data_IF_214668942028
#
_entry.id   IF_214668942028
#
_cell.length_a   1.000
_cell.length_b   1.000
_cell.length_c   1.000
_cell.angle_alpha   90.00
_cell.angle_beta   90.00
_cell.angle_gamma   90.00
#
_symmetry.space_group_name_H-M   'P 1'
#
loop_
_entity.id
_entity.type
_entity.pdbx_description
1 polymer ?
#
# COMPACT_ATOMS: atom_id res chain seq x y z
N UNK A 1 26.48 39.83 -32.95
CA UNK A 1 25.25 39.93 -32.40
C UNK A 1 24.62 38.43 -33.96
N UNK A 2 25.27 37.03 -33.23
CA UNK A 2 24.97 36.02 -33.96
C UNK A 2 23.43 35.40 -33.58
N UNK A 3 22.31 35.98 -34.16
CA UNK A 3 20.90 35.16 -34.14
C UNK A 3 21.17 33.68 -33.92
N UNK A 4 21.05 33.18 -32.69
CA UNK A 4 20.86 31.92 -32.18
C UNK A 4 19.73 31.21 -32.84
N UNK A 5 19.36 30.55 -34.19
CA UNK A 5 18.39 29.81 -34.32
C UNK A 5 18.00 29.15 -33.14
N UNK A 6 16.16 29.13 -32.65
CA UNK A 6 16.15 28.01 -31.58
C UNK A 6 15.74 27.01 -31.86
N UNK A 7 16.90 25.85 -31.28
CA UNK A 7 17.37 24.57 -31.42
C UNK A 7 15.71 23.75 -31.24
N UNK A 8 15.41 23.30 -31.85
CA UNK A 8 14.12 21.50 -31.46
C UNK A 8 12.98 21.91 -30.83
N UNK A 9 11.82 22.59 -31.61
CA UNK A 9 10.63 21.91 -31.50
C UNK A 9 9.75 21.63 -33.23
N UNK A 10 10.65 21.11 -33.92
CA UNK A 10 10.05 20.44 -34.92
C UNK A 10 9.99 18.73 -35.00
N UNK A 11 10.61 18.00 -33.91
CA UNK A 11 10.90 16.84 -34.04
C UNK A 11 9.70 15.94 -34.10
N UNK A 12 8.47 15.22 -35.15
CA UNK A 12 7.12 14.83 -34.78
C UNK A 12 7.63 13.52 -34.02
N UNK A 13 8.92 13.17 -33.52
CA UNK A 13 8.92 11.78 -33.03
C UNK A 13 8.89 11.76 -31.32
N UNK A 14 9.10 13.31 -30.89
CA UNK A 14 8.86 13.75 -29.38
C UNK A 14 7.37 13.89 -28.65
N UNK A 15 6.83 14.53 -29.58
CA UNK A 15 5.30 14.39 -29.71
C UNK A 15 4.67 12.88 -29.55
N UNK A 16 4.48 12.25 -30.99
CA UNK A 16 4.63 10.49 -30.48
C UNK A 16 5.20 9.83 -29.60
N UNK A 17 6.36 10.23 -28.91
CA UNK A 17 6.74 9.56 -27.65
C UNK A 17 6.12 10.10 -26.46
N UNK A 18 5.70 11.37 -26.08
CA UNK A 18 4.88 12.33 -24.93
C UNK A 18 3.63 11.38 -25.38
N UNK A 19 3.03 11.40 -26.54
CA UNK A 19 1.49 10.72 -26.63
C UNK A 19 1.43 9.63 -26.15
N UNK A 20 2.54 8.98 -26.41
CA UNK A 20 2.50 7.34 -26.20
C UNK A 20 2.68 7.01 -24.44
N UNK A 21 3.67 7.58 -23.93
CA UNK A 21 3.80 7.97 -22.31
C UNK A 21 2.10 7.83 -21.91
N UNK A 22 1.50 9.06 -22.45
CA UNK A 22 0.15 9.46 -21.98
C UNK A 22 -0.76 8.26 -21.91
N UNK A 23 -0.95 7.63 -23.82
CA UNK A 23 -1.53 6.69 -24.07
C UNK A 23 -1.41 5.33 -23.13
N UNK A 24 -0.35 5.12 -22.91
CA UNK A 24 0.23 4.23 -22.01
C UNK A 24 -0.45 3.66 -20.24
N UNK A 25 0.18 5.43 -19.61
CA UNK A 25 -0.69 5.41 -18.31
C UNK A 25 -2.22 5.80 -18.49
N UNK A 26 -3.13 6.08 -19.26
CA UNK A 26 -4.48 6.01 -19.85
C UNK A 26 -5.01 4.87 -19.75
N UNK A 27 -4.39 3.78 -20.94
CA UNK A 27 -5.04 2.58 -20.79
C UNK A 27 -4.82 1.67 -19.78
N UNK A 28 -3.30 1.62 -19.24
CA UNK A 28 -3.44 1.36 -17.84
C UNK A 28 -4.48 1.41 -16.52
N UNK A 29 -4.34 2.89 -16.60
CA UNK A 29 -5.85 3.57 -15.81
C UNK A 29 -7.04 2.78 -15.88
N UNK A 30 -7.43 2.88 -17.70
CA UNK A 30 -8.49 2.46 -17.94
C UNK A 30 -8.98 0.95 -17.62
N UNK A 31 -7.47 0.21 -18.42
CA UNK A 31 -7.62 -1.39 -17.64
C UNK A 31 -7.62 -1.67 -15.82
N UNK A 32 -7.22 -0.76 -15.26
CA UNK A 32 -7.50 -0.65 -13.29
C UNK A 32 -8.81 -0.54 -13.26
N UNK A 33 -9.83 0.26 -13.93
CA UNK A 33 -11.25 0.71 -14.11
C UNK A 33 -12.00 -0.79 -14.18
N UNK A 34 -11.98 -0.83 -15.73
CA UNK A 34 -12.41 -2.49 -16.40
C UNK A 34 -12.23 -3.68 -15.27
N UNK A 35 -10.68 -4.09 -14.90
CA UNK A 35 -10.51 -4.87 -13.96
C UNK A 35 -10.97 -4.64 -12.48
N UNK A 36 -11.19 -3.66 -11.99
CA UNK A 36 -11.75 -3.80 -10.63
C UNK A 36 -13.41 -3.76 -11.15
N UNK A 37 -14.37 -3.14 -12.24
CA UNK A 37 -15.59 -3.81 -12.86
C UNK A 37 -16.15 -4.20 -11.78
N UNK A 38 -15.77 -5.92 -11.98
CA UNK A 38 -16.71 -7.03 -11.75
C UNK A 38 -16.66 -7.51 -10.23
N UNK A 39 -15.49 -6.33 -9.68
CA UNK A 39 -15.23 -6.94 -7.72
C UNK A 39 -15.71 -5.79 -7.14
N UNK A 40 -16.53 -4.82 -7.77
CA UNK A 40 -17.10 -3.69 -7.07
C UNK A 40 -17.88 -3.51 -6.06
N UNK A 41 -18.45 -4.63 -6.16
CA UNK A 41 -20.04 -5.26 -5.28
C UNK A 41 -19.08 -6.02 -3.92
N UNK A 42 -18.81 -6.59 -3.99
CA UNK A 42 -18.57 -7.44 -2.98
C UNK A 42 -17.15 -7.46 -1.87
N UNK A 43 -17.27 -7.06 -0.66
CA UNK A 43 -16.48 -7.27 0.50
C UNK A 43 -16.29 -8.64 1.18
N UNK A 44 -16.07 -9.38 1.38
CA UNK A 44 -16.14 -10.48 2.10
C UNK A 44 -15.68 -9.86 3.45
N UNK A 45 -16.70 -9.96 4.41
CA UNK A 45 -15.81 -9.82 5.81
C UNK A 45 -16.54 -10.92 7.13
N UNK A 46 -15.94 -11.53 7.96
CA UNK A 46 -16.16 -12.24 8.68
C UNK A 46 -16.49 -10.90 10.36
N UNK A 47 -17.24 -11.06 10.87
CA UNK A 47 -17.60 -10.30 12.20
C UNK A 47 -18.08 -11.25 13.02
N UNK A 48 -16.92 -11.71 14.10
CA UNK A 48 -17.44 -12.44 15.41
C UNK A 48 -18.12 -11.32 16.76
N UNK A 49 -19.84 -11.23 16.54
CA UNK A 49 -20.65 -10.39 16.83
C UNK A 49 -20.65 -10.68 18.14
N UNK A 50 -20.41 -10.53 19.11
CA UNK A 50 -20.65 -10.73 20.89
C UNK A 50 -22.35 -10.28 20.70
N UNK A 51 -23.33 -10.61 21.28
CA UNK A 51 -24.76 -10.56 21.87
C UNK A 51 -24.47 -9.84 23.27
N UNK A 52 -25.05 -8.84 23.89
CA UNK A 52 -25.16 -8.89 25.25
C UNK A 52 -26.31 -9.72 25.65
N UNK A 53 -25.67 -10.34 26.77
CA UNK A 53 -26.54 -10.82 27.22
C UNK A 53 -27.86 -10.80 28.99
N UNK A 54 -28.87 -11.21 28.71
CA UNK A 54 -29.26 -11.38 29.74
C UNK A 54 -30.01 -12.88 29.74
N UNK A 55 -29.39 -13.70 31.00
CA UNK A 55 -29.61 -15.25 31.03
C UNK A 55 -31.38 -15.16 31.06
N UNK A 56 -32.05 -15.95 30.64
CA UNK A 56 -32.68 -16.97 31.09
C UNK A 56 -32.28 -18.45 30.30
N UNK A 57 -32.53 -19.97 30.48
CA UNK A 57 -33.22 -20.67 29.91
C UNK A 57 -33.97 -20.20 28.39
N UNK A 58 -34.20 -21.02 27.05
CA UNK A 58 -34.96 -20.01 25.99
C UNK A 58 -35.94 -21.08 26.56
N UNK A 59 -37.21 -19.99 26.51
CA UNK A 59 -38.80 -20.41 26.14
C UNK A 59 -39.46 -20.84 25.08
N UNK A 60 -40.14 -21.68 24.59
CA UNK A 60 -40.40 -21.56 23.32
C UNK A 60 -41.17 -19.99 23.08
N UNK A 61 -40.63 -19.67 21.63
CA UNK A 61 -40.94 -18.47 21.33
C UNK A 61 -40.14 -17.69 21.38
N UNK A 62 -39.21 -17.48 21.99
CA UNK A 62 -38.13 -16.38 22.25
C UNK A 62 -37.38 -15.72 21.01
N UNK A 63 -37.43 -14.83 20.42
CA UNK A 63 -36.86 -14.13 19.49
C UNK A 63 -35.39 -13.32 19.82
N UNK A 64 -34.23 -13.74 19.30
CA UNK A 64 -33.23 -12.62 19.41
C UNK A 64 -32.83 -12.31 17.89
N UNK A 65 -33.09 -10.90 18.37
CA UNK A 65 -32.47 -9.96 17.28
C UNK A 65 -30.89 -9.17 17.37
N UNK A 66 -30.39 -9.39 16.18
CA UNK A 66 -29.27 -8.59 15.69
C UNK A 66 -28.96 -7.64 15.02
N UNK A 67 -28.93 -6.97 15.58
CA UNK A 67 -28.77 -5.17 13.92
C UNK A 67 -27.60 -5.82 12.67
N UNK A 68 -27.75 -6.01 12.11
CA UNK A 68 -27.00 -6.62 10.61
C UNK A 68 -26.15 -5.03 10.03
N UNK A 69 -24.82 -4.96 10.08
CA UNK A 69 -24.77 -3.87 9.11
C UNK A 69 -24.66 -4.14 7.87
N UNK A 70 -24.89 -2.95 7.24
CA UNK A 70 -25.25 -3.30 5.75
C UNK A 70 -24.50 -4.02 4.53
N UNK A 71 -25.17 -4.63 3.99
CA UNK A 71 -24.36 -4.73 2.65
C UNK A 71 -25.19 -6.83 2.81
N UNK A 72 -24.78 -7.30 1.50
CA UNK A 72 -25.71 -8.51 0.96
C UNK A 72 -24.93 -9.95 1.91
N UNK A 73 -25.47 -10.62 2.93
CA UNK A 73 -24.79 -11.29 3.47
C UNK A 73 -24.84 -12.87 2.85
N UNK A 74 -23.93 -13.11 3.19
CA UNK A 74 -24.08 -15.34 2.25
C UNK A 74 -23.85 -16.08 3.46
N UNK A 75 -23.26 -16.27 4.63
CA UNK A 75 -23.44 -17.16 5.59
C UNK A 75 -23.64 -16.45 6.81
N UNK A 76 -24.43 -17.42 7.83
CA UNK A 76 -23.87 -17.06 8.84
C UNK A 76 -23.69 -18.01 9.79
N UNK A 77 -22.44 -18.37 11.04
CA UNK A 77 -22.13 -19.48 11.77
C UNK A 77 -22.33 -19.37 12.70
N UNK A 78 -23.07 -19.93 13.00
CA UNK A 78 -23.77 -20.24 15.17
C UNK A 78 -22.86 -21.41 15.31
N UNK A 79 -21.72 -21.42 16.59
CA UNK A 79 -21.05 -22.28 17.93
C UNK A 79 -22.04 -22.47 18.53
N UNK A 80 -22.51 -24.17 18.42
CA UNK A 80 -23.28 -24.61 19.93
C UNK A 80 -22.69 -25.53 20.32
N UNK A 81 -22.70 -25.59 21.48
CA UNK A 81 -21.95 -26.70 22.48
C UNK A 81 -23.21 -27.44 23.17
N UNK A 82 -22.91 -28.70 23.67
CA UNK A 82 -24.11 -29.59 23.42
C UNK A 82 -24.50 -29.43 25.21
N UNK A 83 -25.48 -29.85 25.32
CA UNK A 83 -25.79 -30.09 26.60
C UNK A 83 -27.19 -30.88 26.62
N UNK A 84 -27.36 -32.17 26.82
CA UNK A 84 -28.93 -32.98 27.06
C UNK A 84 -29.10 -33.31 25.64
N UNK A 85 -29.56 -34.76 25.68
CA UNK A 85 -30.22 -35.66 24.43
C UNK A 85 -30.99 -35.49 24.70
N UNK A 86 -32.10 -34.79 24.19
CA UNK A 86 -33.56 -35.02 23.58
C UNK A 86 -33.82 -34.10 22.89
N UNK A 87 -33.73 -34.75 21.76
CA UNK A 87 -33.51 -33.59 20.69
C UNK A 87 -35.14 -33.84 19.90
N UNK A 88 -35.87 -32.35 19.99
CA UNK A 88 -36.80 -32.10 18.93
C UNK A 88 -37.48 -30.53 18.48
N UNK A 89 -36.54 -30.18 18.63
CA UNK A 89 -36.57 -28.21 18.51
C UNK A 89 -35.99 -28.22 16.67
N UNK A 90 -37.14 -27.13 16.58
CA UNK A 90 -36.16 -26.25 15.52
C UNK A 90 -35.50 -25.08 15.35
N UNK A 91 -34.81 -24.64 14.61
CA UNK A 91 -34.27 -23.06 14.87
C UNK A 91 -34.74 -22.56 13.31
N UNK A 92 -35.41 -21.41 13.60
CA UNK A 92 -35.92 -20.80 11.90
C UNK A 92 -35.33 -19.34 12.61
N UNK A 93 -34.42 -19.30 11.61
CA UNK A 93 -33.85 -17.90 10.78
C UNK A 93 -34.38 -16.92 10.26
N UNK A 94 -35.00 -15.92 10.19
CA UNK A 94 -35.99 -15.09 9.81
C UNK A 94 -34.63 -13.95 9.79
N UNK A 95 -34.20 -13.07 8.17
CA UNK A 95 -33.76 -11.98 7.88
C UNK A 95 -34.82 -10.89 7.63
N UNK A 96 -34.76 -9.58 7.94
CA UNK A 96 -35.95 -8.95 7.99
C UNK A 96 -35.06 -7.23 7.49
N UNK A 97 -36.10 -6.98 6.43
CA UNK A 97 -35.54 -5.61 6.05
C UNK A 97 -36.85 -4.62 6.65
N UNK A 98 -36.61 -3.28 6.78
CA UNK A 98 -37.55 -2.57 7.35
C UNK A 98 -38.96 -3.08 7.71
N UNK A 99 -38.35 -4.41 8.81
CA UNK A 99 -39.68 -4.72 9.10
C UNK A 99 -40.11 -5.94 8.44
N UNK A 100 -39.84 -6.66 7.33
CA UNK A 100 -40.60 -7.32 6.41
C UNK A 100 -39.26 -8.50 6.21
N UNK A 101 -39.89 -9.43 6.42
CA UNK A 101 -39.13 -10.98 6.19
C UNK A 101 -39.03 -11.28 5.00
N UNK A 102 -37.50 -10.84 4.82
CA UNK A 102 -37.14 -11.01 3.31
C UNK A 102 -36.52 -12.48 2.90
N UNK A 103 -36.30 -13.20 4.04
CA UNK A 103 -35.85 -14.32 3.92
C UNK A 103 -35.81 -15.63 5.22
N UNK A 104 -36.49 -16.83 5.03
CA UNK A 104 -36.62 -17.25 6.77
C UNK A 104 -35.98 -18.99 6.39
N UNK A 105 -35.75 -19.54 6.69
CA UNK A 105 -35.16 -20.88 7.10
C UNK A 105 -34.88 -21.18 8.11
N UNK A 106 -35.55 -22.87 8.07
CA UNK A 106 -35.63 -23.29 9.26
C UNK A 106 -34.75 -24.62 9.10
N UNK A 107 -34.01 -25.00 10.39
CA UNK A 107 -33.56 -26.18 10.19
C UNK A 107 -33.55 -26.56 11.78
N UNK A 108 -33.99 -28.06 11.22
CA UNK A 108 -34.06 -29.21 12.53
C UNK A 108 -32.88 -29.39 13.31
N UNK A 109 -32.79 -29.54 14.29
CA UNK A 109 -32.08 -29.69 15.71
C UNK A 109 -32.11 -31.24 15.89
N UNK A 110 -30.96 -31.81 14.77
CA UNK A 110 -30.42 -33.70 15.26
C UNK A 110 -29.32 -33.90 15.57
N UNK A 111 -29.43 -34.50 16.29
CA UNK A 111 -28.01 -35.13 17.42
C UNK A 111 -26.73 -35.01 16.27
N UNK A 112 -26.64 -35.40 15.33
CA UNK A 112 -25.22 -35.04 14.31
C UNK A 112 -25.23 -33.52 13.50
N UNK A 113 -25.89 -32.72 14.23
CA UNK A 113 -25.85 -31.20 13.93
C UNK A 113 -24.94 -30.42 15.15
N UNK A 114 -25.39 -31.38 16.31
CA UNK A 114 -25.14 -30.28 17.62
C UNK A 114 -23.42 -30.39 17.59
N UNK A 115 -22.72 -31.56 16.94
CA UNK A 115 -20.98 -31.59 17.47
C UNK A 115 -20.14 -30.86 16.63
N UNK A 116 -21.03 -30.29 15.67
CA UNK A 116 -19.74 -28.96 14.86
C UNK A 116 -20.29 -27.65 14.98
N UNK A 117 -21.07 -27.03 13.67
CA UNK A 117 -21.54 -25.64 13.77
C UNK A 117 -22.75 -25.64 13.00
N UNK A 118 -23.36 -25.00 13.60
CA UNK A 118 -24.95 -24.77 12.17
C UNK A 118 -24.52 -23.53 11.53
N UNK A 119 -24.49 -24.13 10.07
CA UNK A 119 -24.21 -23.15 9.21
C UNK A 119 -25.85 -22.62 8.33
N UNK A 120 -25.79 -21.62 8.28
CA UNK A 120 -27.13 -21.13 7.01
C UNK A 120 -26.26 -20.34 6.13
N UNK A 121 -26.34 -20.72 4.95
CA UNK A 121 -26.11 -20.42 3.20
C UNK A 121 -27.41 -19.89 2.66
N UNK A 122 -27.16 -18.56 2.11
CA UNK A 122 -28.47 -18.22 1.40
C UNK A 122 -27.99 -17.51 0.13
N UNK A 123 -28.32 -17.28 -1.46
CA UNK A 123 -28.32 -16.28 -1.91
C UNK A 123 -28.37 -14.53 -0.98
N UNK A 124 -27.01 -13.85 -1.69
CA UNK A 124 -26.84 -12.56 -0.93
C UNK A 124 -28.07 -11.58 -0.49
N UNK A 125 -28.41 -11.62 0.20
CA UNK A 125 -30.02 -11.04 0.80
C UNK A 125 -29.54 -9.77 2.07
N UNK A 126 -29.91 -8.13 1.51
CA UNK A 126 -29.59 -7.12 1.96
C UNK A 126 -30.72 -7.22 3.11
N UNK A 127 -30.30 -7.02 4.15
CA UNK A 127 -30.94 -7.59 5.42
C UNK A 127 -30.39 -6.62 6.79
N UNK A 128 -31.58 -5.45 7.27
CA UNK A 128 -31.36 -4.29 8.42
C UNK A 128 -31.17 -5.09 9.95
N UNK A 129 -32.12 -6.33 10.41
CA UNK A 129 -32.09 -7.15 11.29
C UNK A 129 -32.35 -8.83 11.28
N UNK A 130 -31.57 -9.63 11.77
CA UNK A 130 -31.47 -10.78 12.05
C UNK A 130 -31.89 -11.07 12.90
N UNK A 131 -33.29 -11.44 12.54
CA UNK A 131 -34.35 -12.41 13.64
C UNK A 131 -34.15 -14.20 14.09
N UNK A 132 -33.70 -14.73 15.02
CA UNK A 132 -33.81 -15.74 15.13
C UNK A 132 -34.35 -16.23 16.27
N UNK A 133 -35.38 -17.23 15.52
CA UNK A 133 -36.65 -17.57 16.47
C UNK A 133 -36.49 -19.21 16.61
N UNK A 134 -36.45 -19.93 18.14
CA UNK A 134 -36.20 -21.34 18.17
C UNK A 134 -37.93 -21.89 18.69
N UNK A 135 -38.11 -22.92 18.56
CA UNK A 135 -39.20 -23.15 18.44
C UNK A 135 -39.20 -24.87 19.26
N UNK A 136 -39.36 -25.49 20.46
CA UNK A 136 -39.13 -27.10 20.71
C UNK A 136 -38.83 -27.21 21.98
N UNK A 137 -39.55 -28.26 22.80
CA UNK A 137 -39.42 -28.94 24.02
C UNK A 137 -37.96 -29.13 24.43
N UNK A 138 -37.31 -28.14 24.95
CA UNK A 138 -35.99 -28.29 25.56
C UNK A 138 -34.87 -27.94 24.47
N UNK A 139 -34.28 -26.58 24.92
CA UNK A 139 -33.30 -26.20 23.62
C UNK A 139 -31.96 -26.44 24.45
N UNK A 140 -30.55 -26.67 23.50
CA UNK A 140 -29.29 -26.74 24.32
C UNK A 140 -28.42 -25.52 24.28
N UNK A 141 -27.93 -25.48 25.60
CA UNK A 141 -26.70 -24.22 25.74
C UNK A 141 -26.16 -23.76 24.41
N UNK A 142 -26.06 -22.39 24.11
CA UNK A 142 -25.02 -22.21 22.39
C UNK A 142 -24.10 -22.11 23.26
N UNK A 143 -22.78 -22.14 22.10
CA UNK A 143 -21.29 -22.09 22.69
C UNK A 143 -20.83 -20.25 23.07
N UNK A 144 -20.97 -20.89 24.58
CA UNK A 144 -20.20 -19.79 25.13
C UNK A 144 -18.50 -19.93 25.31
N UNK A 145 -18.32 -19.19 24.23
CA UNK A 145 -16.58 -18.57 24.56
C UNK A 145 -16.16 -17.50 25.43
N UNK A 146 -15.39 -18.10 26.43
CA UNK A 146 -14.65 -17.47 27.66
C UNK A 146 -15.22 -15.90 28.19
N UNK A 147 -16.38 -16.13 28.16
CA UNK A 147 -17.13 -14.89 28.94
C UNK A 147 -18.27 -14.77 28.76
N UNK A 148 -19.90 -15.95 28.53
CA UNK A 148 -21.06 -15.02 28.61
C UNK A 148 -21.57 -14.60 27.73
N UNK A 149 -21.16 -14.81 26.04
CA UNK A 149 -21.47 -13.91 25.27
C UNK A 149 -21.60 -15.09 23.82
N UNK A 150 -22.44 -14.89 23.33
CA UNK A 150 -22.44 -15.53 21.71
C UNK A 150 -22.18 -14.84 20.70
N UNK A 151 -20.89 -15.76 20.25
CA UNK A 151 -20.04 -15.37 19.27
C UNK A 151 -20.51 -16.20 17.95
N UNK A 152 -21.64 -14.65 17.50
CA UNK A 152 -21.92 -14.97 15.79
C UNK A 152 -21.08 -15.13 15.11
N UNK A 153 -20.24 -15.70 13.92
CA UNK A 153 -19.65 -15.33 12.87
C UNK A 153 -20.43 -14.99 11.46
N UNK A 154 -20.60 -14.15 10.87
CA UNK A 154 -21.48 -13.52 9.52
C UNK A 154 -20.37 -13.29 8.70
N UNK A 155 -20.18 -14.29 7.57
CA UNK A 155 -19.91 -13.98 6.17
C UNK A 155 -20.75 -13.00 5.18
N UNK A 156 -20.19 -12.18 4.96
CA UNK A 156 -20.81 -10.79 3.88
C UNK A 156 -20.00 -10.28 3.11
N UNK A 157 -21.16 -9.85 1.89
CA UNK A 157 -20.30 -8.85 1.06
C UNK A 157 -21.06 -7.76 1.10
N UNK A 158 -19.96 -6.57 1.27
CA UNK A 158 -20.32 -5.23 1.18
C UNK A 158 -20.29 -4.76 0.10
N UNK A 159 -20.83 -3.43 -0.57
CA UNK A 159 -20.45 -2.61 -1.51
C UNK A 159 -19.64 -1.56 -0.84
N UNK A 160 -18.39 -1.36 -1.56
CA UNK A 160 -17.34 -0.11 -0.30
C UNK A 160 -17.03 0.98 -1.10
N UNK A 161 -18.07 1.81 -0.79
CA UNK A 161 -17.55 3.15 -1.42
C UNK A 161 -15.97 4.26 -1.48
N UNK A 162 -15.57 3.48 -1.11
CA UNK A 162 -13.61 3.57 -1.58
C UNK A 162 -13.69 3.43 -3.11
N UNK A 163 -14.31 2.17 -3.58
CA UNK A 163 -13.84 1.91 -4.81
C UNK A 163 -14.70 2.95 -5.95
N UNK A 164 -16.02 3.30 -5.53
CA UNK A 164 -16.48 4.43 -6.37
C UNK A 164 -15.25 5.62 -6.84
N UNK A 165 -14.41 5.99 -5.27
CA UNK A 165 -13.46 6.80 -5.29
C UNK A 165 -12.18 6.79 -6.17
N UNK A 166 -11.58 5.55 -6.34
CA UNK A 166 -11.01 5.40 -6.86
C UNK A 166 -11.13 5.23 -9.10
N UNK A 167 -12.42 4.33 -8.87
CA UNK A 167 -12.85 5.04 -10.11
C UNK A 167 -12.95 6.53 -10.71
N UNK A 168 -13.50 6.75 -10.00
CA UNK A 168 -13.68 8.74 -10.20
C UNK A 168 -12.01 9.51 -10.04
N UNK A 169 -10.96 8.85 -9.18
CA UNK A 169 -10.16 9.28 -9.40
C UNK A 169 -8.51 8.76 -10.34
N UNK A 170 -9.42 7.49 -10.63
CA UNK A 170 -8.66 6.86 -12.00
C UNK A 170 -9.37 8.00 -13.66
N UNK A 171 -10.33 8.39 -13.22
CA UNK A 171 -11.10 9.04 -14.54
C UNK A 171 -10.93 10.05 -14.52
N UNK A 172 -10.52 10.81 -13.41
CA UNK A 172 -10.14 12.55 -13.50
C UNK A 172 -8.66 12.45 -13.70
N UNK A 173 -7.76 11.50 -13.06
CA UNK A 173 -6.33 11.40 -13.87
C UNK A 173 -6.26 11.16 -15.01
N UNK A 174 -7.04 10.58 -16.00
CA UNK A 174 -7.14 10.07 -17.32
C UNK A 174 -7.50 11.55 -17.82
N UNK A 175 -8.20 12.14 -17.48
CA UNK A 175 -8.99 13.47 -18.23
C UNK A 175 -7.53 14.42 -18.50
N UNK A 176 -7.06 14.17 -16.94
CA UNK A 176 -5.70 15.59 -16.73
C UNK A 176 -4.78 15.06 -17.42
N UNK A 177 -4.02 13.32 -18.04
CA UNK A 177 -3.64 13.33 -18.66
C UNK A 177 -3.91 13.86 -20.29
N UNK A 178 -5.12 13.55 -20.83
CA UNK A 178 -5.52 13.77 -22.18
C UNK A 178 -5.28 15.72 -22.28
N UNK A 179 -5.74 16.07 -21.41
CA UNK A 179 -6.01 17.66 -21.54
C UNK A 179 -4.05 18.06 -21.19
N UNK A 180 -3.50 17.77 -20.69
CA UNK A 180 -2.20 17.71 -20.63
C UNK A 180 -1.21 17.81 -21.94
N UNK A 181 -1.90 16.62 -22.34
CA UNK A 181 -1.27 16.09 -23.95
C UNK A 181 -2.06 16.58 -24.87
N UNK A 182 -3.12 17.20 -24.67
CA UNK A 182 -3.66 18.02 -25.68
C UNK A 182 -3.19 19.62 -25.40
N UNK A 183 -2.88 20.17 -24.51
CA UNK A 183 -2.64 21.42 -24.30
C UNK A 183 -1.29 21.16 -24.80
N UNK A 184 -0.27 20.63 -24.23
CA UNK A 184 1.15 20.39 -25.51
C UNK A 184 1.70 20.77 -26.24
N UNK A 185 0.10 19.58 -27.46
CA UNK A 185 0.09 19.55 -28.63
C UNK A 185 -0.22 21.12 -29.34
N UNK A 186 -1.50 21.89 -28.68
CA UNK A 186 -1.75 23.28 -29.26
C UNK A 186 -0.43 24.43 -28.72
N UNK A 187 0.17 24.36 -27.86
CA UNK A 187 1.38 25.00 -27.34
C UNK A 187 2.39 24.83 -28.38
N UNK A 188 3.04 23.60 -28.54
CA UNK A 188 3.77 23.42 -29.48
C UNK A 188 3.55 23.80 -30.89
N UNK A 189 1.98 23.97 -31.45
CA UNK A 189 1.39 24.36 -32.55
C UNK A 189 1.89 26.09 -32.91
N UNK A 190 1.78 26.50 -31.35
CA UNK A 190 2.34 28.23 -31.17
C UNK A 190 3.09 28.39 -30.56
N UNK A 191 4.14 27.82 -30.70
CA UNK A 191 5.68 28.31 -30.83
C UNK A 191 5.67 28.69 -28.79
N UNK A 192 4.46 28.83 -28.31
CA UNK A 192 4.33 28.87 -26.78
C UNK A 192 5.28 27.63 -25.96
N UNK A 193 6.23 28.09 -25.16
CA UNK A 193 7.01 26.94 -23.99
C UNK A 193 5.96 26.63 -22.83
N UNK A 194 6.19 25.38 -22.79
CA UNK A 194 5.34 24.59 -21.59
C UNK A 194 6.39 23.94 -20.67
N UNK A 195 5.53 23.32 -19.10
CA UNK A 195 6.68 22.86 -18.49
C UNK A 195 7.08 21.47 -19.08
N UNK A 196 5.97 20.61 -19.36
CA UNK A 196 6.24 19.21 -20.31
C UNK A 196 7.16 19.49 -22.05
N UNK A 197 7.26 20.45 -22.16
CA UNK A 197 8.39 20.71 -23.35
C UNK A 197 9.88 20.75 -22.86
N UNK A 198 9.58 21.76 -21.63
CA UNK A 198 11.12 21.99 -20.77
C UNK A 198 11.29 20.93 -20.15
N UNK A 199 10.92 19.96 -19.77
CA UNK A 199 11.04 18.36 -19.02
C UNK A 199 11.72 17.63 -20.28
N UNK A 200 10.80 17.57 -21.21
CA UNK A 200 11.64 16.54 -22.67
C UNK A 200 12.73 17.21 -22.70
N UNK A 201 13.18 18.18 -22.94
CA UNK A 201 14.26 18.89 -23.58
C UNK A 201 15.52 18.42 -22.74
N UNK A 202 15.18 18.85 -21.29
CA UNK A 202 15.85 18.49 -20.26
C UNK A 202 16.47 16.88 -20.46
N UNK A 203 15.46 15.90 -20.20
CA UNK A 203 15.32 14.92 -20.21
C UNK A 203 16.28 14.50 -21.21
N UNK A 204 16.10 15.10 -22.81
CA UNK A 204 17.03 14.72 -24.15
C UNK A 204 18.35 15.29 -23.80
N UNK A 205 18.92 16.55 -23.32
CA UNK A 205 19.96 16.85 -22.93
C UNK A 205 20.67 15.94 -21.66
N UNK A 206 20.18 15.48 -21.01
CA UNK A 206 20.79 15.22 -19.88
C UNK A 206 20.58 13.80 -19.32
N UNK A 207 19.62 12.94 -20.40
CA UNK A 207 19.26 11.92 -19.96
C UNK A 207 20.54 10.97 -20.48
N UNK A 208 21.21 10.96 -21.35
CA UNK A 208 22.27 10.36 -21.61
C UNK A 208 23.57 10.29 -20.24
N UNK A 209 23.41 11.48 -19.55
CA UNK A 209 24.48 11.49 -18.66
C UNK A 209 23.40 10.74 -17.53
N UNK A 210 22.19 11.33 -17.40
CA UNK A 210 21.79 9.82 -16.40
C UNK A 210 22.02 8.67 -16.58
N UNK A 211 21.20 7.92 -17.36
CA UNK A 211 21.85 6.75 -18.05
C UNK A 211 23.62 6.46 -17.55
N UNK A 212 24.14 7.25 -18.10
CA UNK A 212 25.75 6.73 -17.53
C UNK A 212 26.19 6.61 -16.24
N UNK A 213 25.31 7.58 -15.61
CA UNK A 213 25.96 7.94 -14.41
C UNK A 213 25.25 6.63 -13.55
N UNK A 214 23.74 6.58 -13.78
CA UNK A 214 22.81 5.35 -13.13
C UNK A 214 23.47 3.80 -13.39
N UNK A 215 24.38 3.72 -14.93
CA UNK A 215 24.61 2.48 -14.80
C UNK A 215 26.10 2.63 -14.58
N UNK A 216 27.00 3.14 -14.38
CA UNK A 216 28.20 3.34 -13.76
C UNK A 216 27.69 3.13 -11.85
N UNK A 217 26.68 4.02 -11.33
CA UNK A 217 26.50 3.78 -9.80
C UNK A 217 25.99 2.35 -9.65
N UNK A 218 25.47 1.61 -10.51
CA UNK A 218 25.35 0.20 -10.39
C UNK A 218 25.88 -0.53 -10.57
N UNK A 219 26.66 -0.46 -11.67
CA UNK A 219 27.63 -1.20 -11.47
C UNK A 219 28.85 -1.51 -10.23
N UNK A 220 29.37 0.14 -10.11
CA UNK A 220 30.44 0.15 -9.31
C UNK A 220 29.85 -0.79 -7.70
N UNK A 221 28.76 -1.07 -7.58
CA UNK A 221 27.94 -1.50 -6.40
C UNK A 221 28.59 -3.06 -6.27
N UNK A 222 28.48 -3.34 -7.39
CA UNK A 222 28.43 -5.36 -7.66
C UNK A 222 29.83 -5.30 -8.61
N UNK A 223 30.71 -4.43 -8.72
CA UNK A 223 32.21 -4.52 -8.83
C UNK A 223 32.65 -5.53 -8.03
N UNK A 224 33.51 -6.53 -9.04
CA UNK A 224 33.94 -7.25 -8.03
C UNK A 224 33.56 -8.12 -6.76
N UNK A 225 32.19 -8.35 -6.92
CA UNK A 225 31.42 -9.01 -5.87
C UNK A 225 31.53 -10.46 -7.00
N UNK A 226 31.04 -11.57 -6.15
CA UNK A 226 31.76 -12.84 -7.02
C UNK A 226 30.01 -13.11 -7.43
N UNK A 227 29.28 -12.98 -6.21
CA UNK A 227 27.64 -13.01 -6.80
C UNK A 227 26.95 -12.24 -7.74
N UNK A 228 28.01 -10.58 -7.47
CA UNK A 228 27.06 -9.70 -8.65
C UNK A 228 25.94 -8.74 -8.23
N UNK A 229 25.09 -8.89 -9.03
CA UNK A 229 23.71 -8.35 -8.90
C UNK A 229 22.80 -9.38 -8.10
N UNK A 230 22.92 -10.53 -8.34
CA UNK A 230 22.44 -11.77 -7.06
C UNK A 230 22.05 -11.35 -5.83
N UNK A 231 23.14 -10.26 -5.03
CA UNK A 231 22.96 -9.62 -3.93
C UNK A 231 21.95 -8.62 -3.60
N UNK A 232 21.31 -8.56 -4.62
CA UNK A 232 19.71 -7.26 -4.40
C UNK A 232 18.90 -7.91 -4.18
N UNK A 233 18.39 -9.35 -4.54
CA UNK A 233 17.93 -10.41 -4.40
C UNK A 233 17.98 -11.18 -3.13
N UNK A 234 19.39 -11.30 -2.51
CA UNK A 234 19.72 -11.72 -1.59
C UNK A 234 19.72 -11.59 -0.35
N UNK A 235 20.06 -10.24 -0.06
CA UNK A 235 19.99 -9.33 1.00
C UNK A 235 18.66 -9.43 1.49
N UNK A 236 17.65 -8.57 0.90
CA UNK A 236 16.60 -8.99 1.84
C UNK A 236 16.20 -9.73 1.97
N UNK A 237 16.55 -11.02 1.59
CA UNK A 237 15.45 -12.33 2.04
C UNK A 237 16.44 -13.08 2.97
N UNK A 238 17.89 -12.66 3.31
CA UNK A 238 18.66 -12.94 4.43
C UNK A 238 17.87 -12.06 5.40
N UNK A 239 18.35 -10.92 5.38
CA UNK A 239 17.74 -9.88 6.34
C UNK A 239 16.50 -10.78 6.69
N UNK A 240 15.54 -10.83 6.04
CA UNK A 240 14.66 -11.02 6.50
C UNK A 240 14.40 -12.54 7.13
N UNK A 241 15.13 -13.72 7.03
CA UNK A 241 15.28 -14.59 7.55
C UNK A 241 15.88 -14.39 9.19
N UNK A 242 16.74 -13.72 9.01
CA UNK A 242 17.27 -13.25 10.53
C UNK A 242 16.14 -12.49 11.34
N UNK A 243 15.48 -11.31 11.24
CA UNK A 243 14.75 -11.09 11.22
C UNK A 243 13.18 -12.07 11.70
N UNK A 244 12.71 -12.77 10.80
CA UNK A 244 11.55 -13.85 11.00
C UNK A 244 12.11 -14.72 12.33
N UNK A 245 13.34 -15.57 12.20
CA UNK A 245 13.99 -16.36 13.36
C UNK A 245 13.62 -15.64 15.01
N UNK A 246 14.06 -14.59 14.86
CA UNK A 246 14.20 -13.17 16.10
C UNK A 246 12.91 -12.95 16.49
N UNK A 247 11.51 -12.92 15.08
CA UNK A 247 10.00 -12.05 16.00
C UNK A 247 9.04 -12.90 15.33
N UNK A 248 9.73 -14.33 15.13
CA UNK A 248 8.29 -14.96 14.67
C UNK A 248 7.66 -15.72 15.84
N UNK A 249 8.54 -15.83 17.07
CA UNK A 249 8.40 -16.85 18.15
C UNK A 249 7.11 -15.96 19.43
N UNK A 250 7.48 -14.43 18.94
CA UNK A 250 6.53 -13.17 19.69
C UNK A 250 5.43 -12.68 18.62
N UNK A 251 5.13 -12.52 17.49
CA UNK A 251 4.36 -12.03 16.66
C UNK A 251 3.54 -12.88 15.40
N UNK A 252 3.77 -14.56 15.32
CA UNK A 252 3.76 -15.16 14.23
C UNK A 252 1.89 -15.61 14.79
N UNK A 253 1.41 -15.37 16.04
CA UNK A 253 0.00 -15.66 16.45
C UNK A 253 -0.82 -14.28 15.96
N UNK A 254 0.01 -13.06 16.29
CA UNK A 254 -0.69 -11.82 15.81
C UNK A 254 -0.93 -11.43 14.36
N UNK A 255 -0.03 -11.51 13.15
CA UNK A 255 -0.22 -11.38 12.10
C UNK A 255 -0.22 -12.50 11.02
N UNK A 256 -1.67 -12.28 10.14
CA UNK A 256 -1.52 -13.33 8.81
C UNK A 256 -0.73 -13.03 8.20
N UNK A 257 -0.31 -14.08 7.49
CA UNK A 257 1.04 -13.91 6.30
C UNK A 257 2.41 -13.85 6.92
N UNK A 258 3.17 -13.54 7.87
CA UNK A 258 4.14 -12.94 8.81
C UNK A 258 5.41 -12.71 8.38
N UNK A 259 5.90 -13.85 6.89
CA UNK A 259 6.67 -13.94 6.19
C UNK A 259 6.73 -12.34 5.08
N UNK A 260 5.65 -11.88 4.03
CA UNK A 260 4.95 -11.37 3.47
C UNK A 260 4.94 -9.71 4.37
N UNK A 261 4.09 -9.87 5.59
CA UNK A 261 4.24 -8.64 6.21
C UNK A 261 5.73 -8.34 6.95
N UNK A 262 6.46 -8.88 7.09
CA UNK A 262 7.86 -8.73 7.25
C UNK A 262 8.60 -8.04 6.39
N UNK A 263 8.94 -9.00 5.39
CA UNK A 263 9.54 -8.64 3.95
C UNK A 263 9.11 -6.75 3.32
N UNK A 264 7.65 -6.85 3.15
CA UNK A 264 7.12 -5.90 2.91
C UNK A 264 7.95 -4.24 3.37
N UNK A 265 7.57 -4.32 4.70
CA UNK A 265 8.48 -3.26 5.67
C UNK A 265 9.73 -3.49 5.28
N UNK A 266 10.78 -4.14 4.88
CA UNK A 266 12.16 -4.66 5.19
C UNK A 266 12.32 -3.70 3.56
N UNK A 267 11.68 -3.99 2.66
CA UNK A 267 11.83 -3.68 1.16
C UNK A 267 11.62 -2.10 1.28
N UNK A 268 10.98 -1.83 1.54
CA UNK A 268 10.53 -0.53 1.48
C UNK A 268 11.26 0.88 2.27
N UNK A 269 11.24 0.36 3.15
CA UNK A 269 12.19 1.21 4.62
C UNK A 269 14.01 1.05 4.17
N UNK A 270 14.36 -0.46 3.45
CA UNK A 270 15.62 -0.40 2.80
C UNK A 270 16.09 0.55 1.37
N UNK A 271 15.07 0.33 1.14
CA UNK A 271 15.02 1.06 -0.27
C UNK A 271 15.05 2.88 0.06
N UNK A 272 14.63 2.80 1.35
CA UNK A 272 14.53 4.71 1.27
C UNK A 272 15.81 5.15 1.77
N UNK A 273 16.17 4.10 3.02
CA UNK A 273 17.54 4.35 4.04
C UNK A 273 18.99 4.20 2.75
N UNK A 274 18.68 3.10 1.91
CA UNK A 274 19.65 3.29 0.58
C UNK A 274 19.29 4.91 0.21
N UNK A 275 18.33 4.36 -0.33
CA UNK A 275 18.09 5.73 -1.89
C UNK A 275 19.30 7.15 -0.92
N UNK A 276 18.63 7.71 0.25
CA UNK A 276 18.99 8.55 1.32
C UNK A 276 20.68 8.91 1.26
N UNK A 277 20.55 7.36 1.82
CA UNK A 277 22.63 7.27 2.39
C UNK A 277 23.42 7.44 1.15
N UNK A 278 23.09 7.06 0.04
CA UNK A 278 24.40 6.73 -1.61
C UNK A 278 23.76 8.02 -1.94
N UNK A 279 22.40 9.07 -1.77
CA UNK A 279 22.12 9.95 -2.96
C UNK A 279 22.77 11.19 -2.08
N UNK A 280 23.32 11.38 -0.38
CA UNK A 280 23.58 12.17 0.59
C UNK A 280 25.35 12.71 0.05
N UNK A 281 26.06 11.28 -0.57
CA UNK A 281 27.21 11.70 -0.83
C UNK A 281 27.22 11.83 -2.22
N UNK A 282 26.07 11.95 -3.48
CA UNK A 282 26.11 12.10 -4.28
C UNK A 282 27.01 13.69 -4.77
N UNK A 283 26.94 14.07 -4.37
CA UNK A 283 27.95 15.81 -4.89
C UNK A 283 29.17 15.78 -4.18
N UNK A 284 29.34 15.17 -2.87
CA UNK A 284 30.89 15.14 -2.69
C UNK A 284 31.46 13.88 -3.19
N UNK A 285 31.02 12.70 -3.88
CA UNK A 285 31.57 12.26 -4.75
C UNK A 285 31.75 12.14 -5.81
N UNK A 286 31.34 13.27 -6.48
CA UNK A 286 31.26 14.10 -7.96
C UNK A 286 31.94 15.80 -8.02
N UNK A 287 32.64 15.50 -6.74
CA UNK A 287 33.26 16.98 -6.90
C UNK A 287 34.07 17.66 -7.80
N UNK A 288 34.48 16.50 -8.58
CA UNK A 288 35.49 16.64 -9.46
C UNK A 288 35.33 17.19 -10.84
N UNK A 289 33.89 16.79 -11.40
CA UNK A 289 33.00 16.35 -12.06
C UNK A 289 32.36 17.76 -12.24
N UNK A 290 31.67 18.33 -10.93
CA UNK A 290 30.92 19.57 -10.76
C UNK A 290 31.78 20.78 -10.68
N UNK A 291 32.83 20.51 -10.42
CA UNK A 291 33.95 22.18 -10.48
C UNK A 291 34.77 22.35 -11.82
N UNK A 292 34.73 21.20 -12.63
CA UNK A 292 35.11 21.13 -14.05
C UNK A 292 33.97 21.69 -15.47
N UNK A 293 32.98 21.19 -15.21
CA UNK A 293 31.50 21.58 -15.95
C UNK A 293 30.73 21.95 -15.94
N UNK A 294 29.89 22.67 -16.30
CA UNK A 294 28.97 23.04 -15.96
C UNK A 294 27.42 22.32 -16.07
N UNK A 295 27.06 21.60 -14.97
CA UNK A 295 25.98 21.09 -15.32
C UNK A 295 24.96 20.92 -14.01
N UNK A 296 23.77 20.75 -14.14
CA UNK A 296 22.63 20.83 -13.17
C UNK A 296 23.37 19.67 -11.95
N UNK A 297 23.24 20.44 -10.98
CA UNK A 297 23.70 19.72 -9.56
C UNK A 297 22.94 18.37 -9.18
N UNK A 298 21.61 18.91 -9.48
CA UNK A 298 20.54 17.84 -8.78
C UNK A 298 20.64 16.79 -9.72
N UNK A 299 21.38 16.40 -11.25
CA UNK A 299 20.89 15.40 -11.47
C UNK A 299 22.14 13.94 -10.52
N UNK A 300 22.51 14.39 -10.03
CA UNK A 300 23.74 13.90 -9.14
C UNK A 300 23.01 12.93 -8.30
N UNK A 301 22.45 13.65 -7.55
CA UNK A 301 21.17 12.78 -6.09
C UNK A 301 20.36 12.05 -6.99
N UNK A 302 19.26 12.60 -8.15
CA UNK A 302 19.01 11.98 -8.96
C UNK A 302 19.22 10.83 -9.74
N UNK A 303 20.55 10.68 -9.92
CA UNK A 303 20.77 9.30 -10.62
C UNK A 303 21.05 8.64 -9.47
N UNK A 304 21.97 8.93 -8.14
CA UNK A 304 21.72 7.74 -7.39
C UNK A 304 20.28 7.43 -6.71
N UNK A 305 19.60 8.08 -6.48
CA UNK A 305 17.86 7.48 -6.57
C UNK A 305 17.53 6.62 -7.60
N UNK A 306 17.74 6.75 -8.46
CA UNK A 306 17.32 5.86 -9.86
C UNK A 306 18.24 5.17 -9.95
N UNK A 307 19.44 4.40 -9.11
CA UNK A 307 20.28 3.27 -9.15
C UNK A 307 19.65 2.38 -8.10
N UNK A 308 19.17 3.32 -6.92
CA UNK A 308 18.36 2.43 -5.41
C UNK A 308 17.24 2.11 -6.37
N UNK A 309 16.56 2.27 -7.11
CA UNK A 309 15.04 2.25 -7.65
C UNK A 309 15.06 0.62 -8.00
N UNK A 310 16.65 0.84 -9.17
CA UNK A 310 16.65 -0.75 -9.62
C UNK A 310 16.69 -1.58 -8.56
N UNK A 311 17.43 -1.69 -7.96
CA UNK A 311 18.02 -2.62 -6.76
C UNK A 311 16.75 -2.78 -5.82
N UNK A 312 15.52 -1.83 -5.44
CA UNK A 312 14.27 -1.89 -4.97
C UNK A 312 13.68 -2.62 -5.74
N UNK A 313 13.30 -2.26 -7.35
CA UNK A 313 12.90 -2.98 -8.39
C UNK A 313 12.82 -4.70 -8.62
N UNK A 314 14.78 -5.04 -8.16
CA UNK A 314 14.97 -6.19 -7.78
C UNK A 314 14.37 -7.27 -6.35
N UNK A 315 14.29 -6.20 -5.66
CA UNK A 315 13.92 -6.69 -4.07
C UNK A 315 12.45 -7.01 -3.96
N UNK A 316 11.46 -6.17 -4.99
CA UNK A 316 10.16 -6.87 -5.21
C UNK A 316 9.77 -8.26 -5.63
N UNK A 317 10.91 -8.70 -6.05
CA UNK A 317 10.90 -9.88 -7.26
C UNK A 317 10.67 -11.15 -5.42
N UNK A 318 12.00 -11.14 -4.54
CA UNK A 318 11.91 -12.12 -3.07
C UNK A 318 10.36 -11.76 -2.66
N UNK A 319 9.76 -10.70 -2.67
CA UNK A 319 8.23 -10.13 -2.41
C UNK A 319 7.10 -10.81 -2.66
N UNK A 320 7.58 -11.17 -3.95
CA UNK A 320 6.27 -11.77 -5.21
C UNK A 320 6.03 -13.28 -4.93
N UNK A 321 7.53 -13.80 -4.60
CA UNK A 321 7.95 -15.19 -4.51
C UNK A 321 7.37 -15.35 -3.34
N UNK A 322 7.39 -14.76 -2.11
CA UNK A 322 6.66 -15.39 -0.96
C UNK A 322 5.05 -15.19 -0.92
N UNK A 323 4.86 -14.60 -2.04
CA UNK A 323 3.15 -14.15 -1.89
C UNK A 323 2.74 -15.80 -2.81
N UNK A 324 3.59 -16.04 -3.61
CA UNK A 324 3.23 -17.13 -3.83
C UNK A 324 3.28 -18.39 -3.19
N UNK A 325 4.42 -18.67 -2.57
CA UNK A 325 4.40 -19.18 -1.54
C UNK A 325 3.70 -19.62 -0.12
N UNK A 326 3.40 -18.46 0.44
CA UNK A 326 2.26 -17.87 1.09
C UNK A 326 0.93 -18.23 1.28
N UNK A 327 0.65 -18.29 -0.20
CA UNK A 327 -0.64 -18.48 -0.52
C UNK A 327 -1.36 -17.40 -0.81
N UNK A 328 -1.04 -16.15 -0.68
CA UNK A 328 -1.55 -14.82 -0.68
C UNK A 328 -1.94 -14.60 -2.06
N UNK A 329 -3.54 -14.08 -2.51
CA UNK A 329 -4.43 -13.86 -3.02
C UNK A 329 -3.57 -13.09 -3.80
N UNK A 330 -3.03 -13.36 -5.13
CA UNK A 330 -2.94 -11.72 -6.32
C UNK A 330 -4.19 -10.82 -6.48
N UNK A 331 -4.24 -9.81 -6.19
CA UNK A 331 -5.47 -9.31 -6.14
C UNK A 331 -5.24 -8.39 -7.24
N UNK A 332 -6.41 -7.23 -8.05
CA UNK A 332 -6.12 -6.36 -8.82
C UNK A 332 -5.44 -4.74 -8.19
N UNK A 333 -5.58 -5.25 -6.59
CA UNK A 333 -4.77 -3.73 -5.84
C UNK A 333 -3.40 -3.84 -6.60
N UNK A 334 -2.59 -5.21 -6.53
CA UNK A 334 -1.05 -4.72 -7.34
C UNK A 334 -1.39 -3.76 -8.11
N UNK A 335 -1.99 -3.38 -9.07
CA UNK A 335 -2.29 -2.63 -10.15
C UNK A 335 -1.78 -0.88 -9.31
N UNK A 336 -1.90 -0.40 -8.12
CA UNK A 336 -1.23 0.58 -7.38
C UNK A 336 -0.10 0.43 -7.20
N UNK A 337 0.50 -0.67 -7.39
CA UNK A 337 1.75 -0.89 -6.80
C UNK A 337 2.79 0.33 -7.31
N UNK A 338 2.56 0.59 -8.86
CA UNK A 338 3.75 1.93 -9.65
C UNK A 338 3.33 3.14 -8.87
N UNK A 339 2.16 3.53 -8.13
CA UNK A 339 1.77 4.27 -7.97
C UNK A 339 2.48 4.84 -6.45
N UNK A 340 2.58 3.78 -5.32
CA UNK A 340 3.14 3.31 -4.26
C UNK A 340 4.74 3.58 -4.36
N UNK A 341 5.21 3.44 -5.04
CA UNK A 341 6.47 3.21 -5.65
C UNK A 341 7.16 4.48 -6.41
N UNK A 342 6.57 5.15 -6.99
CA UNK A 342 6.66 6.69 -7.32
C UNK A 342 6.34 7.68 -6.21
N UNK A 343 5.14 7.36 -4.88
CA UNK A 343 5.38 7.96 -3.76
C UNK A 343 6.43 8.06 -3.21
N UNK A 344 6.84 6.55 -2.96
CA UNK A 344 8.15 5.89 -2.12
C UNK A 344 9.21 6.84 -2.56
N UNK A 345 9.41 6.93 -4.10
CA UNK A 345 10.91 7.65 -4.90
C UNK A 345 10.20 9.15 -4.81
N UNK A 346 9.34 9.82 -4.54
CA UNK A 346 9.09 11.10 -4.27
C UNK A 346 9.79 11.49 -3.36
N UNK A 347 9.57 11.24 -2.23
CA UNK A 347 9.43 11.06 -1.01
C UNK A 347 11.28 11.12 -0.36
N UNK A 348 11.84 9.58 -1.03
CA UNK A 348 12.89 9.25 -0.41
C UNK A 348 13.99 10.75 -1.37
N UNK A 349 13.70 10.85 -2.40
CA UNK A 349 14.26 12.25 -2.98
C UNK A 349 14.24 13.03 -2.21
N UNK A 350 13.08 13.84 -1.88
CA UNK A 350 12.84 14.90 -1.01
C UNK A 350 13.68 14.88 0.27
N UNK A 351 13.96 13.77 0.41
CA UNK A 351 14.95 13.52 1.75
C UNK A 351 16.22 13.75 1.49
N UNK A 352 16.42 12.68 0.41
CA UNK A 352 18.08 13.20 -0.23
C UNK A 352 18.19 14.08 -0.89
N UNK A 353 17.82 15.12 -1.07
CA UNK A 353 18.14 16.22 -1.45
C UNK A 353 18.64 17.18 -0.59
N UNK A 354 17.32 17.12 0.80
CA UNK A 354 18.11 17.50 1.94
C UNK A 354 19.17 17.32 2.41
N UNK A 355 19.55 15.63 2.76
CA UNK A 355 20.86 15.08 2.99
C UNK A 355 22.04 15.39 2.20
N UNK A 356 21.28 15.51 1.17
CA UNK A 356 22.77 15.93 0.42
C UNK A 356 23.24 17.59 0.47
N UNK A 357 22.57 18.02 0.41
CA UNK A 357 22.53 19.77 0.57
C UNK A 357 23.36 19.54 2.04
N UNK A 358 22.94 19.14 3.10
CA UNK A 358 23.64 19.48 4.92
C UNK A 358 25.02 18.31 4.52
N UNK A 359 25.14 17.73 3.92
CA UNK A 359 26.42 16.76 3.84
C UNK A 359 28.02 17.56 2.81
N UNK A 360 27.03 18.99 2.06
CA UNK A 360 28.19 19.44 0.97
C UNK A 360 28.55 20.39 2.41
N UNK A 361 27.87 20.59 3.08
CA UNK A 361 28.12 22.11 4.27
C UNK A 361 28.57 21.51 5.51
N UNK A 362 28.19 20.53 6.02
CA UNK A 362 28.61 19.31 7.13
C UNK A 362 28.74 17.88 7.00
N UNK A 363 29.89 17.78 6.86
CA UNK A 363 30.52 16.19 6.88
C UNK A 363 30.25 15.13 7.81
N UNK A 364 29.60 15.94 9.14
CA UNK A 364 29.11 14.80 10.06
C UNK A 364 27.77 14.40 9.73
N UNK A 365 26.96 14.95 8.73
CA UNK A 365 25.49 14.39 8.45
C UNK A 365 25.52 12.83 8.45
N UNK A 366 26.85 12.30 7.68
CA UNK A 366 26.74 11.03 7.83
C UNK A 366 26.38 9.89 8.94
N UNK A 367 27.14 10.61 9.74
CA UNK A 367 26.74 10.00 10.66
C UNK A 367 25.76 9.69 11.71
N UNK A 368 25.10 11.15 12.18
CA UNK A 368 24.57 11.58 12.37
C UNK A 368 23.26 11.15 11.18
N UNK A 369 22.84 10.73 10.25
CA UNK A 369 22.44 9.95 9.55
C UNK A 369 21.52 8.33 9.94
N UNK A 370 23.34 7.90 9.62
CA UNK A 370 23.35 6.36 10.47
C UNK A 370 22.68 6.67 11.81
N UNK A 371 22.78 7.19 12.40
CA UNK A 371 22.26 6.83 13.77
C UNK A 371 20.22 7.39 13.80
N UNK A 372 20.10 8.19 12.99
CA UNK A 372 18.54 8.59 12.43
C UNK A 372 17.85 7.78 11.75
N UNK A 373 18.77 6.67 10.93
CA UNK A 373 18.29 5.76 10.13
C UNK A 373 17.99 4.67 10.69
N UNK A 374 18.55 4.50 12.03
CA UNK A 374 18.58 3.51 12.99
C UNK A 374 17.60 3.44 13.78
N UNK A 375 17.37 4.61 14.26
CA UNK A 375 16.19 4.68 15.46
C UNK A 375 14.77 4.52 15.17
N UNK A 376 14.62 5.35 13.81
CA UNK A 376 13.65 5.28 12.18
C UNK A 376 13.14 4.31 12.16
N UNK A 377 13.82 3.28 12.17
CA UNK A 377 13.76 1.83 11.70
C UNK A 377 13.25 1.07 12.88
N UNK A 378 13.54 1.10 14.09
CA UNK A 378 12.42 0.52 15.25
C UNK A 378 11.40 1.56 15.75
N UNK A 379 11.06 2.62 15.64
CA UNK A 379 10.19 3.39 15.38
C UNK A 379 8.99 3.30 14.66
N UNK A 380 9.39 2.82 13.29
CA UNK A 380 8.16 2.28 12.51
C UNK A 380 7.99 0.86 12.71
N UNK A 381 6.96 0.43 12.29
CA UNK A 381 6.34 -0.97 12.82
C UNK A 381 6.44 -1.54 11.67
N UNK A 382 7.85 -2.15 11.08
CA UNK A 382 8.56 -2.81 10.09
C UNK A 382 8.39 -4.55 10.71
N UNK A 383 8.92 -4.47 11.88
CA UNK A 383 8.81 -6.35 13.01
C UNK A 383 7.84 -6.66 13.36
N UNK A 384 6.96 -5.48 13.77
CA UNK A 384 5.92 -5.90 15.08
C UNK A 384 4.41 -4.95 14.45
N UNK A 385 3.50 -5.50 14.84
CA UNK A 385 2.22 -4.90 14.66
C UNK A 385 1.70 -4.02 15.46
N UNK A 386 1.04 -2.80 15.07
CA UNK A 386 0.67 -1.87 15.26
C UNK A 386 0.02 -1.38 16.71
N UNK A 387 -0.76 -2.77 16.93
CA UNK A 387 -1.55 -2.69 18.32
C UNK A 387 -0.59 -3.00 19.66
N UNK A 388 1.04 -3.20 19.30
CA UNK A 388 1.94 -2.83 20.77
C UNK A 388 1.80 -1.86 21.10
N UNK A 389 1.42 -0.52 20.53
CA UNK A 389 1.82 0.73 21.07
C UNK A 389 0.44 0.98 21.90
N UNK A 390 0.45 2.08 23.55
CA UNK A 390 -0.77 2.44 23.93
C UNK A 390 -1.38 3.39 22.89
N UNK A 391 -2.87 3.13 23.57
CA UNK A 391 -3.82 4.14 22.72
C UNK A 391 -3.67 5.64 22.56
N UNK A 392 -2.99 6.32 23.53
CA UNK A 392 -2.84 7.81 23.67
C UNK A 392 -1.54 7.88 22.86
N UNK A 393 -0.81 6.48 22.57
CA UNK A 393 0.09 7.04 21.43
C UNK A 393 0.04 7.02 19.63
N UNK A 394 -1.20 6.05 19.28
CA UNK A 394 -1.24 5.54 17.75
C UNK A 394 -1.19 6.68 16.85
N UNK A 395 -1.87 8.18 17.17
CA UNK A 395 -2.28 8.83 16.66
C UNK A 395 -0.77 9.76 16.23
N UNK A 396 0.27 9.63 16.74
CA UNK A 396 1.72 10.11 16.94
C UNK A 396 2.01 8.93 15.72
N UNK A 397 1.89 8.13 15.45
CA UNK A 397 2.22 6.93 14.38
C UNK A 397 1.54 7.28 13.29
N UNK A 398 0.40 7.76 13.51
CA UNK A 398 -0.28 7.98 11.58
C UNK A 398 0.52 9.18 11.34
N UNK A 399 1.33 9.90 11.89
CA UNK A 399 2.21 11.01 11.21
C UNK A 399 3.23 10.67 10.46
N UNK A 400 4.08 9.38 10.58
CA UNK A 400 5.41 9.21 10.27
C UNK A 400 4.73 8.72 8.67
N UNK A 401 5.62 9.39 7.87
CA UNK A 401 4.93 9.20 6.47
C UNK A 401 5.78 7.59 6.07
N UNK A 402 6.83 7.15 6.81
CA UNK A 402 7.48 6.14 6.08
C UNK A 402 6.68 4.79 6.74
N UNK A 403 5.72 5.09 7.55
CA UNK A 403 4.43 4.06 8.16
C UNK A 403 3.46 3.97 7.54
N UNK A 404 2.92 5.16 6.58
CA UNK A 404 1.99 5.07 5.80
C UNK A 404 2.34 4.44 4.68
N UNK A 405 3.94 4.34 3.97
CA UNK A 405 3.77 4.12 3.01
C UNK A 405 4.34 2.69 2.76
N UNK A 406 4.90 2.09 3.98
CA UNK A 406 4.37 0.58 4.26
C UNK A 406 3.54 0.09 4.54
N UNK A 407 2.62 0.61 5.02
CA UNK A 407 1.12 0.11 5.14
C UNK A 407 0.39 0.29 3.91
N UNK A 408 0.63 1.05 3.27
CA UNK A 408 0.12 1.15 1.85
C UNK A 408 0.71 -0.05 0.61
N UNK A 409 1.84 -1.05 0.97
CA UNK A 409 2.47 -1.64 0.42
C UNK A 409 1.43 -3.23 1.05
N UNK A 410 1.15 -2.86 2.44
CA UNK A 410 1.04 -3.88 2.72
C UNK A 410 -0.87 -4.09 2.49
N UNK A 411 -1.49 -2.96 2.83
CA UNK A 411 -3.03 -3.01 2.00
C UNK A 411 -3.13 -3.67 0.62
N UNK A 412 -2.43 -3.28 -0.17
CA UNK A 412 -2.26 -3.55 -1.43
C UNK A 412 -1.82 -4.90 -1.93
N UNK A 413 -0.92 -5.30 -0.91
CA UNK A 413 -0.30 -7.09 -0.94
C UNK A 413 -0.99 -8.33 0.03
N UNK A 414 -1.47 -7.68 1.42
CA UNK A 414 -1.62 -8.72 2.01
C UNK A 414 -3.05 -8.69 2.07
N UNK A 415 -3.72 -7.73 1.83
CA UNK A 415 -5.30 -7.16 2.15
C UNK A 415 -5.67 -7.19 1.07
N UNK A 416 -5.05 -7.11 -0.11
CA UNK A 416 -6.10 -7.07 -1.11
C UNK A 416 -6.48 -6.11 -1.80
N UNK A 417 -6.84 -4.64 -0.57
CA UNK A 417 -7.62 -4.18 -0.60
C UNK A 417 -6.70 -2.61 -0.86
N UNK A 418 -7.65 -1.60 -1.90
CA UNK A 418 -6.88 -0.53 -2.04
C UNK A 418 -6.84 0.29 -0.95
N UNK A 419 -5.99 1.41 -1.15
CA UNK A 419 -5.74 2.37 0.55
C UNK A 419 -7.33 3.07 1.01
N UNK A 420 -7.39 3.55 2.09
CA UNK A 420 -8.42 4.47 2.13
C UNK A 420 -8.19 6.09 1.60
N UNK A 421 -8.89 6.85 1.43
CA UNK A 421 -8.71 7.96 0.25
C UNK A 421 -7.88 8.77 1.53
N UNK A 422 -7.89 9.04 2.37
CA UNK A 422 -7.57 9.91 3.51
C UNK A 422 -5.98 8.89 4.01
N UNK A 423 -5.51 8.13 3.64
CA UNK A 423 -4.45 7.95 3.29
C UNK A 423 -3.30 7.77 2.33
N UNK A 424 -4.01 7.88 1.47
CA UNK A 424 -3.59 8.18 -0.01
C UNK A 424 -3.28 9.83 0.12
N UNK A 425 -4.02 10.67 0.44
CA UNK A 425 -3.76 11.40 0.91
C UNK A 425 -2.53 12.11 1.49
N UNK A 426 -2.58 11.28 2.63
CA UNK A 426 -1.40 11.64 3.95
C UNK A 426 -0.21 11.15 3.02
N UNK A 427 -0.16 10.19 2.34
CA UNK A 427 0.87 9.17 1.07
C UNK A 427 1.56 10.71 0.50
N UNK A 428 0.53 10.69 -0.53
CA UNK A 428 0.76 12.04 -1.77
C UNK A 428 0.98 13.03 -0.85
N UNK A 429 0.49 14.23 -0.17
CA UNK A 429 0.76 15.18 0.62
C UNK A 429 2.23 15.17 1.18
N UNK A 430 2.32 13.83 2.17
CA UNK A 430 4.08 13.94 2.64
C UNK A 430 5.37 13.54 1.96
N UNK A 431 5.28 13.01 0.46
CA UNK A 431 6.22 12.70 -0.32
C UNK A 431 6.24 13.86 -1.37
N UNK A 432 4.99 14.80 -1.71
CA UNK A 432 5.13 16.14 -2.63
C UNK A 432 5.69 16.97 -1.62
N UNK A 433 5.31 17.36 -0.30
CA UNK A 433 5.81 17.76 0.85
C UNK A 433 7.38 18.27 0.88
N UNK A 434 7.46 16.51 1.15
CA UNK A 434 9.28 16.34 1.39
C UNK A 434 9.79 16.77 0.17
N UNK A 435 9.49 16.56 -0.92
CA UNK A 435 10.03 16.88 -2.22
C UNK A 435 10.18 18.14 -2.56
N UNK A 436 9.30 19.06 -2.53
CA UNK A 436 9.43 20.04 -2.09
C UNK A 436 10.32 21.20 -1.22
N UNK A 437 9.71 20.79 -0.07
CA UNK A 437 10.54 21.54 0.78
C UNK A 437 12.74 21.00 0.19
N UNK A 438 12.62 19.86 -0.06
CA UNK A 438 14.32 19.59 -0.88
C UNK A 438 14.63 19.76 -2.11
N UNK A 439 13.39 19.77 -2.70
CA UNK A 439 13.77 20.96 -3.64
C UNK A 439 14.36 22.53 -3.52
N UNK A 440 13.22 23.51 -2.61
CA UNK A 440 13.66 24.18 -2.36
C UNK A 440 14.87 24.96 -1.80
N UNK A 441 15.33 23.65 -0.61
CA UNK A 441 16.22 23.96 -0.19
C UNK A 441 17.35 23.63 -1.19
N UNK A 442 17.52 22.33 -1.37
CA UNK A 442 18.85 22.14 -2.56
C UNK A 442 18.61 23.25 -3.58
N UNK A 443 18.18 24.03 -4.54
CA UNK A 443 18.29 25.28 -5.00
C UNK A 443 18.59 26.49 -4.56
N UNK A 444 18.10 26.94 -3.32
CA UNK A 444 18.44 27.91 -2.90
C UNK A 444 20.59 27.67 -2.41
N UNK A 445 20.69 26.54 -1.83
CA UNK A 445 21.79 26.65 -1.71
C UNK A 445 22.79 25.79 -2.83
N UNK A 446 22.23 25.45 -3.69
CA UNK A 446 23.08 24.88 -5.38
C UNK A 446 24.28 25.74 -5.36
N UNK A 447 24.09 27.20 -5.58
CA UNK A 447 25.09 27.85 -5.71
C UNK A 447 26.45 27.84 -5.43
N UNK A 448 26.05 27.38 -3.95
CA UNK A 448 26.70 27.57 -2.85
C UNK A 448 27.90 26.66 -2.80
N UNK A 449 27.52 25.42 -3.53
CA UNK A 449 28.46 24.37 -3.40
C UNK A 449 29.52 24.10 -3.68
N UNK A 450 29.93 24.63 -4.83
CA UNK A 450 31.04 25.01 -5.79
C UNK A 450 32.75 25.17 -4.67
N UNK A 451 32.48 26.17 -3.50
CA UNK A 451 32.58 26.75 -2.04
C UNK A 451 33.21 25.70 -1.31
N UNK A 452 33.16 25.34 -1.50
CA UNK A 452 32.46 24.18 0.09
C UNK A 452 32.86 22.38 -0.54
N UNK A 453 33.23 22.51 -1.90
CA UNK A 453 33.64 20.85 -2.48
C UNK A 453 35.02 21.37 -2.44
#
# INVERSE_FOLDING_TARGET
>A
MTKCKPPIFGDSAVLKKGLWVTLVIALVLALYGALFAPTWQTRAFTIDAAAQTHLHPLTDGETFSLPLPDGGIREISLPITALSSESGGTATLTLTQHGTPVFTQTALLTDSIIREKLTFSFEPVDADELVLTFSGNTLPALGMSGGNQLCIRLSGTRPSCAMLYYGIFAAVLVLFCVWESLFTARCAATGRQNHLLRLQADVRRYGFLIEQLVRRNFNTKYRQSILGVLWSFLNPLLTMLVQYLVFSTLFRSAIDHFPVYLISGIIVFSFFTECVTLGMDAIVMNASLITKVAIPKLIFPFSRALSSLINFLISLLPLLLLMLLTGVRVSPALLLLPLMIALLFLFALGVTLVMATLNVFFRDTRFLWSVISLLWTYATPIFYPDTIWPEGLRGIFHLNPMYQLIDFLRQIVIAGIPPTPERLLACGAGAFGMLMIGLVIFRRYEKKFVFHL
#
